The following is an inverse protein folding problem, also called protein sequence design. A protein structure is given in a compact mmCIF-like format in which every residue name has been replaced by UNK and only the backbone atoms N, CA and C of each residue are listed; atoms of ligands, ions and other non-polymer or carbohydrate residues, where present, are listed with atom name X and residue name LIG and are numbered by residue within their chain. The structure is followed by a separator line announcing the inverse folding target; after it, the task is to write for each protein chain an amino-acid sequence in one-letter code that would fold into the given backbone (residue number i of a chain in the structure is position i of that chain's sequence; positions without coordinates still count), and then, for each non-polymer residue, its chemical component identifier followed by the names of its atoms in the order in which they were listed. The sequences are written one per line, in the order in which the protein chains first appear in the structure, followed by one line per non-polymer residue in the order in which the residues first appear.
data_IF_586521075804
#
_entry.id   IF_586521075804
#
_cell.length_a   1.000
_cell.length_b   1.000
_cell.length_c   1.000
_cell.angle_alpha   90.00
_cell.angle_beta   90.00
_cell.angle_gamma   90.00
#
_symmetry.space_group_name_H-M   'P 1'
#
loop_
_entity.id
_entity.type
_entity.pdbx_description
1 polymer ?
#
# COMPACT_ATOMS: atom_id res chain seq x y z
N UNK A 1 1.16 -16.11 -11.88
CA UNK A 1 1.92 -15.66 -11.16
C UNK A 1 2.10 -15.96 -9.96
N UNK A 2 2.53 -17.07 -9.06
CA UNK A 2 1.87 -17.06 -7.78
C UNK A 2 3.32 -17.12 -6.91
N UNK A 3 3.11 -15.74 -6.11
CA UNK A 3 4.26 -15.79 -4.91
C UNK A 3 3.66 -16.61 -3.30
N UNK A 4 4.98 -17.31 -3.03
CA UNK A 4 5.17 -17.62 -2.07
C UNK A 4 5.00 -16.50 -0.64
N UNK A 5 3.79 -16.93 -0.11
CA UNK A 5 3.51 -15.93 1.07
C UNK A 5 4.30 -16.99 2.26
N UNK A 6 4.46 -16.64 3.13
CA UNK A 6 5.18 -17.26 4.82
C UNK A 6 3.83 -17.71 5.24
N UNK A 7 4.09 -18.90 5.65
CA UNK A 7 3.01 -20.12 6.09
C UNK A 7 1.94 -20.51 4.95
N UNK A 8 2.19 -20.03 3.20
CA UNK A 8 0.64 -20.39 2.64
C UNK A 8 1.38 -21.74 1.62
N UNK A 9 0.46 -22.61 1.90
CA UNK A 9 0.79 -23.62 0.36
C UNK A 9 0.41 -23.76 -1.06
N UNK A 10 0.38 -22.18 -1.33
CA UNK A 10 0.45 -21.91 -2.54
C UNK A 10 2.04 -21.97 -3.22
N UNK A 11 1.79 -23.17 -3.52
CA UNK A 11 3.61 -23.47 -4.65
C UNK A 11 3.07 -23.46 -6.10
N UNK A 12 3.41 -23.21 -7.24
CA UNK A 12 3.25 -23.49 -8.09
C UNK A 12 3.35 -25.23 -8.37
N UNK A 13 2.83 -25.80 -9.24
CA UNK A 13 2.93 -27.29 -9.51
C UNK A 13 4.39 -27.55 -9.91
N UNK A 14 5.40 -28.45 -9.28
CA UNK A 14 7.00 -28.38 -9.10
C UNK A 14 6.90 -28.64 -10.88
N UNK A 15 7.84 -27.60 -11.66
CA UNK A 15 8.67 -28.13 -12.46
C UNK A 15 9.58 -28.94 -12.26
N UNK A 16 9.48 -30.02 -13.57
CA UNK A 16 10.22 -30.59 -14.22
C UNK A 16 11.93 -30.36 -13.80
N UNK A 17 12.75 -30.05 -12.48
CA UNK A 17 13.63 -29.84 -12.27
C UNK A 17 14.33 -30.63 -11.46
N UNK A 18 14.72 -31.95 -12.10
CA UNK A 18 15.48 -32.81 -11.14
C UNK A 18 15.98 -32.36 -9.86
N UNK A 19 17.01 -31.87 -10.00
CA UNK A 19 18.08 -31.67 -9.26
C UNK A 19 18.28 -30.55 -8.13
N UNK A 20 17.02 -29.51 -8.41
CA UNK A 20 17.36 -28.57 -7.25
C UNK A 20 16.85 -29.34 -5.89
N UNK A 21 17.27 -29.62 -4.82
CA UNK A 21 17.20 -29.35 -3.34
C UNK A 21 17.07 -27.93 -2.63
N UNK A 22 15.73 -27.55 -2.04
CA UNK A 22 15.67 -26.56 -1.30
C UNK A 22 16.49 -26.14 -0.25
N UNK A 23 17.62 -25.12 0.14
CA UNK A 23 18.58 -25.30 0.96
C UNK A 23 18.29 -24.86 2.42
N UNK A 24 16.44 -24.65 2.89
CA UNK A 24 16.04 -24.72 3.73
C UNK A 24 14.51 -25.58 3.97
N UNK A 25 14.05 -26.23 4.33
CA UNK A 25 12.93 -27.41 4.55
C UNK A 25 11.92 -26.51 4.98
N UNK A 26 12.14 -25.15 5.43
CA UNK A 26 10.97 -24.18 5.87
C UNK A 26 10.91 -23.10 4.55
N UNK A 27 9.59 -22.87 3.89
CA UNK A 27 9.54 -21.70 3.21
C UNK A 27 9.21 -20.68 3.33
N UNK A 28 9.98 -19.98 3.59
CA UNK A 28 9.70 -18.30 4.23
C UNK A 28 9.16 -17.62 2.65
N UNK A 29 8.53 -16.83 2.85
CA UNK A 29 7.76 -15.83 1.77
C UNK A 29 9.08 -14.87 1.29
N UNK A 30 8.49 -14.38 0.10
CA UNK A 30 9.62 -13.30 -0.65
C UNK A 30 9.49 -11.96 0.58
N UNK A 31 8.71 -11.94 0.59
CA UNK A 31 7.98 -10.55 1.77
C UNK A 31 7.61 -10.93 3.17
N UNK A 32 8.17 -10.75 4.27
CA UNK A 32 7.54 -11.40 5.83
C UNK A 32 6.24 -10.28 5.82
N UNK A 33 5.28 -11.26 6.96
CA UNK A 33 4.13 -11.05 6.98
C UNK A 33 3.55 -9.33 7.74
N UNK A 34 4.60 -9.00 8.45
CA UNK A 34 4.02 -8.40 9.59
C UNK A 34 4.98 -6.97 8.75
N UNK A 35 5.55 -7.20 7.47
CA UNK A 35 5.70 -5.94 6.36
C UNK A 35 4.34 -5.69 5.66
N UNK A 36 3.62 -6.47 5.96
CA UNK A 36 2.15 -6.00 5.09
C UNK A 36 1.13 -5.34 5.98
N UNK A 37 1.43 -6.16 7.41
CA UNK A 37 0.53 -5.28 8.09
C UNK A 37 1.19 -3.79 8.56
N UNK A 38 2.66 -3.32 8.84
CA UNK A 38 2.98 -1.87 8.84
C UNK A 38 2.77 -1.20 7.56
N UNK A 39 2.39 -1.56 6.47
CA UNK A 39 2.09 -1.15 5.38
C UNK A 39 0.77 -1.11 5.33
N UNK A 40 -0.21 -1.78 5.42
CA UNK A 40 -1.50 -1.14 5.68
C UNK A 40 -1.74 -0.27 6.79
N UNK A 41 -1.37 -0.69 7.63
CA UNK A 41 -1.38 0.65 9.07
C UNK A 41 -1.32 2.23 8.76
N UNK A 42 0.24 2.37 7.88
CA UNK A 42 1.02 3.26 7.55
C UNK A 42 -0.44 3.92 6.56
N UNK A 43 -0.69 3.23 5.94
CA UNK A 43 -1.30 3.82 4.69
C UNK A 43 -2.35 4.13 5.04
N UNK A 44 -3.48 3.51 6.04
CA UNK A 44 -4.39 4.06 7.30
C UNK A 44 -4.09 5.74 7.67
N UNK A 45 -2.77 6.15 8.42
CA UNK A 45 -2.28 7.20 8.86
C UNK A 45 -1.93 8.40 7.68
N UNK A 46 -1.47 7.86 6.34
CA UNK A 46 -1.05 8.90 5.19
C UNK A 46 -1.74 8.98 4.75
N UNK A 47 -3.04 8.60 4.32
CA UNK A 47 -3.98 8.52 3.46
C UNK A 47 -4.65 10.43 3.79
N UNK A 48 -4.69 10.58 2.53
CA UNK A 48 -5.17 12.25 2.25
C UNK A 48 -6.46 12.72 1.55
N UNK A 49 -7.09 13.13 1.72
CA UNK A 49 -8.72 13.47 1.12
C UNK A 49 -9.00 12.73 -0.36
N UNK A 50 -7.92 13.26 -1.03
CA UNK A 50 -7.92 12.38 -2.67
C UNK A 50 -7.08 11.39 -2.75
N UNK A 51 -6.38 10.83 -1.90
CA UNK A 51 -5.62 9.50 -2.17
C UNK A 51 -4.64 8.95 -1.37
N UNK A 52 -3.77 8.15 -1.70
CA UNK A 52 -2.31 7.98 -0.78
C UNK A 52 -1.24 9.38 -1.51
N UNK A 53 -0.77 9.73 -0.85
CA UNK A 53 1.04 10.90 -1.81
C UNK A 53 2.04 9.95 -1.50
N UNK A 54 2.57 9.84 -3.35
CA UNK A 54 3.04 8.99 -3.30
C UNK A 54 5.03 8.58 -2.26
N UNK A 55 5.30 10.01 -2.59
CA UNK A 55 6.34 9.98 -1.41
C UNK A 55 6.09 11.29 -0.59
N UNK A 56 7.47 11.83 0.18
CA UNK A 56 7.13 12.45 1.56
C UNK A 56 7.19 13.88 0.88
N UNK A 57 7.74 14.24 -0.29
CA UNK A 57 8.32 15.76 -1.25
C UNK A 57 6.79 16.37 -0.97
N UNK A 58 5.96 15.58 -1.72
CA UNK A 58 5.05 16.40 -2.33
C UNK A 58 3.78 15.86 -1.95
N UNK A 59 2.73 16.37 -1.87
CA UNK A 59 0.85 15.82 -1.52
C UNK A 59 0.11 15.46 -3.01
N UNK A 60 1.14 15.32 -3.62
CA UNK A 60 0.33 14.35 -5.02
C UNK A 60 0.23 12.81 -5.29
N UNK A 61 -0.36 12.26 -5.77
CA UNK A 61 -0.50 10.97 -5.90
C UNK A 61 -0.50 10.33 -7.88
N UNK A 62 0.30 9.17 -7.34
CA UNK A 62 -0.71 8.51 -8.68
C UNK A 62 -0.97 7.63 -8.78
N UNK A 63 -2.30 6.99 -9.23
CA UNK A 63 -3.60 6.48 -8.68
C UNK A 63 -3.27 5.02 -9.62
N UNK A 64 -2.63 4.98 -10.39
CA UNK A 64 -1.61 3.62 -10.43
C UNK A 64 -0.94 2.90 -9.68
N UNK A 65 -0.02 3.71 -9.11
CA UNK A 65 0.72 2.92 -7.81
C UNK A 65 -0.09 2.82 -6.43
N UNK A 66 -0.72 3.67 -6.35
CA UNK A 66 -1.56 3.20 -5.34
C UNK A 66 -2.84 2.16 -4.98
N UNK A 67 -3.04 1.91 -6.39
CA UNK A 67 -4.17 0.87 -6.81
C UNK A 67 -3.03 -0.70 -6.69
N UNK A 68 -1.80 -0.64 -7.07
CA UNK A 68 -1.16 -1.44 -7.32
C UNK A 68 -0.81 -1.50 -4.82
N UNK A 69 -0.55 -0.63 -4.54
CA UNK A 69 -0.17 -0.90 -2.92
C UNK A 69 -0.99 -0.91 -2.58
N UNK A 70 -2.69 -0.45 -2.51
CA UNK A 70 -3.38 -1.06 -1.84
C UNK A 70 -4.06 -2.71 -2.33
N UNK A 71 -3.34 -3.48 -3.11
CA UNK A 71 -3.95 -4.63 -3.41
C UNK A 71 -3.68 -5.60 -2.41
N UNK A 72 -2.52 -5.40 -2.15
CA UNK A 72 -1.95 -6.41 -0.85
C UNK A 72 -2.07 -5.59 0.58
N UNK A 73 -3.02 -4.29 0.73
CA UNK A 73 -3.49 -4.20 2.13
C UNK A 73 -4.71 -4.64 2.54
N UNK A 74 -4.86 -4.71 3.77
CA UNK A 74 -5.91 -4.64 4.51
C UNK A 74 -7.39 -4.59 3.53
N UNK A 75 -8.37 -5.38 3.81
CA UNK A 75 -9.35 -4.87 3.05
C UNK A 75 -10.18 -3.46 3.43
N UNK A 76 -9.82 -3.59 4.68
CA UNK A 76 -10.86 -1.75 5.09
C UNK A 76 -10.06 -0.75 4.36
N UNK A 77 -8.25 -0.74 4.96
CA UNK A 77 -7.47 0.09 4.11
C UNK A 77 -7.29 0.29 2.61
N UNK A 78 -7.68 -1.11 1.70
CA UNK A 78 -8.20 -0.71 0.08
C UNK A 78 -9.17 -0.46 0.23
N UNK A 79 -10.58 -0.52 0.85
CA UNK A 79 -11.83 0.50 0.38
C UNK A 79 -11.30 1.82 0.81
N UNK A 80 -10.62 2.80 2.16
CA UNK A 80 -10.76 3.55 2.32
C UNK A 80 -10.03 4.53 1.39
N UNK A 81 -8.33 3.87 0.67
CA UNK A 81 -8.16 3.89 -0.47
C UNK A 81 -8.83 4.45 -1.62
N UNK A 82 -9.81 3.04 -1.70
CA UNK A 82 -10.49 3.06 -3.19
C UNK A 82 -11.80 4.50 -2.66
N UNK A 83 -12.51 4.75 -1.84
CA UNK A 83 -13.25 6.01 -1.68
C UNK A 83 -12.64 7.04 -2.13
N UNK A 84 -11.31 7.29 -1.53
CA UNK A 84 -10.75 8.43 -1.60
C UNK A 84 -10.44 8.96 -2.78
N UNK A 85 -9.97 8.08 -4.11
CA UNK A 85 -10.30 8.03 -4.96
C UNK A 85 -11.74 8.20 -6.06
N UNK A 86 -12.50 7.18 -5.84
CA UNK A 86 -14.21 7.80 -5.76
C UNK A 86 -14.50 8.83 -5.62
N UNK A 87 -14.00 9.81 -4.39
CA UNK A 87 -14.30 11.19 -3.55
C UNK A 87 -13.60 12.07 -4.65
N UNK A 88 -12.72 11.83 -4.84
CA UNK A 88 -12.04 12.73 -6.57
C UNK A 88 -12.47 12.77 -7.27
N UNK A 89 -12.37 11.65 -8.06
CA UNK A 89 -13.84 11.65 -9.39
C UNK A 89 -14.85 12.59 -9.58
N UNK A 90 -15.26 12.07 -8.39
CA UNK A 90 -16.83 12.89 -8.11
C UNK A 90 -16.77 14.16 -7.62
N UNK A 91 -14.96 14.88 -7.29
CA UNK A 91 -14.61 16.25 -6.84
C UNK A 91 -14.29 17.22 -7.65
N UNK A 92 -13.57 16.23 -8.28
CA UNK A 92 -12.04 17.37 -9.00
C UNK A 92 -12.56 17.79 -10.04
N UNK A 93 -11.76 19.53 -10.33
CA UNK A 93 -11.98 20.11 -10.83
C UNK A 93 -11.49 20.61 -12.17
N UNK A 94 -10.99 19.06 -12.78
CA UNK A 94 -10.77 19.18 -13.94
C UNK A 94 -11.82 17.89 -15.16
N UNK A 95 -11.79 18.73 -16.27
CA UNK A 95 -12.66 17.92 -17.33
C UNK A 95 -11.75 17.17 -18.32
N UNK A 96 -10.39 16.44 -17.69
CA UNK A 96 -9.61 15.95 -18.37
C UNK A 96 -9.98 14.57 -18.66
N UNK A 97 -9.10 13.14 -19.24
CA UNK A 97 -9.23 11.79 -19.48
C UNK A 97 -8.73 11.60 -17.17
N UNK A 98 -9.19 10.76 -17.31
CA UNK A 98 -8.72 10.26 -15.88
C UNK A 98 -7.56 9.54 -15.64
N UNK A 99 -6.89 10.65 -14.58
CA UNK A 99 -5.05 10.92 -14.98
C UNK A 99 -5.17 10.12 -14.07
N UNK A 100 -3.60 9.55 -14.30
CA UNK A 100 -2.46 8.51 -13.09
C UNK A 100 -1.61 9.56 -12.43
N UNK A 101 -2.17 11.19 -11.91
CA UNK A 101 -1.35 11.79 -11.68
C UNK A 101 -2.30 12.99 -11.23
N UNK A 102 -2.42 13.56 -9.50
CA UNK A 102 -3.45 14.70 -9.13
C UNK A 102 -3.24 14.99 -7.89
N UNK A 103 -3.20 15.62 -7.11
CA UNK A 103 -3.06 16.48 -6.13
C UNK A 103 -3.87 15.98 -4.83
N UNK A 104 -3.58 14.88 -3.97
CA UNK A 104 -4.27 14.43 -3.01
C UNK A 104 -5.14 15.56 -2.11
N UNK A 105 -5.23 16.62 -2.23
CA UNK A 105 -5.34 17.89 -1.19
C UNK A 105 -5.57 18.68 -2.46
N UNK A 106 -6.49 19.72 -1.66
CA UNK A 106 -7.06 21.04 -2.03
C UNK A 106 -8.11 20.64 -2.95
N UNK A 107 -7.77 20.95 -4.34
CA UNK A 107 -9.03 20.48 -5.74
C UNK A 107 -8.57 19.35 -6.34
N UNK A 108 -7.79 18.75 -5.95
CA UNK A 108 -7.04 17.65 -6.81
C UNK A 108 -6.67 17.80 -8.15
N UNK A 109 -6.31 18.71 -8.46
CA UNK A 109 -5.69 19.59 -9.83
C UNK A 109 -4.60 18.72 -10.16
N UNK A 110 -3.85 19.29 -11.36
CA UNK A 110 -2.79 18.41 -11.91
C UNK A 110 -1.60 19.02 -11.10
N UNK A 111 -0.46 18.29 -10.69
CA UNK A 111 0.55 18.93 -10.04
C UNK A 111 1.84 19.91 -10.62
N UNK A 112 1.15 19.91 -12.00
CA UNK A 112 2.39 19.75 -13.45
C UNK A 112 3.35 19.04 -13.37
N UNK A 113 3.48 17.87 -13.97
CA UNK A 113 3.16 17.60 -15.07
C UNK A 113 1.54 16.95 -15.52
N UNK A 114 0.99 17.08 -16.66
CA UNK A 114 -0.07 16.91 -16.69
C UNK A 114 0.18 15.26 -17.57
N UNK A 115 -0.43 13.85 -16.61
CA UNK A 115 -0.20 12.97 -17.20
C UNK A 115 -1.80 11.82 -17.52
N UNK A 116 -2.22 12.38 -18.48
CA UNK A 116 -3.89 11.51 -18.91
C UNK A 116 -3.62 10.90 -19.88
N UNK A 117 -4.72 10.32 -20.03
CA UNK A 117 -4.75 9.11 -21.39
C UNK A 117 -3.57 8.20 -21.32
N UNK A 118 -2.75 7.25 -20.60
CA UNK A 118 -1.32 7.20 -20.46
C UNK A 118 -2.52 5.27 -20.09
N UNK A 119 -1.26 4.35 -20.27
CA UNK A 119 -1.87 3.26 -20.42
C UNK A 119 -1.79 2.64 -18.67
N UNK A 120 -0.73 3.07 -18.34
CA UNK A 120 -0.69 2.92 -16.81
C UNK A 120 -1.84 2.65 -15.83
N UNK A 121 -3.13 3.23 -16.41
CA UNK A 121 -3.99 3.37 -15.44
C UNK A 121 -4.74 1.93 -15.68
N UNK A 122 -4.41 0.73 -16.16
CA UNK A 122 -4.46 -0.30 -16.29
C UNK A 122 -4.30 -0.90 -14.72
N UNK A 123 -3.44 -0.18 -13.72
CA UNK A 123 -3.20 -0.94 -12.42
C UNK A 123 -4.26 -0.54 -11.77
N UNK A 124 -5.19 0.32 -11.92
CA UNK A 124 -6.47 0.42 -10.99
C UNK A 124 -7.50 -1.01 -11.15
N UNK A 125 -6.68 -2.11 -11.71
CA UNK A 125 -7.48 -3.49 -11.89
C UNK A 125 -6.44 -4.22 -11.19
N UNK A 126 -5.28 -4.14 -10.62
CA UNK A 126 -4.65 -4.77 -9.80
C UNK A 126 -5.12 -5.99 -8.59
N UNK A 127 -6.00 -4.92 -7.94
CA UNK A 127 -6.64 -5.96 -7.01
C UNK A 127 -7.53 -7.14 -7.52
N UNK A 128 -8.06 -6.72 -8.70
CA UNK A 128 -8.84 -7.90 -8.92
C UNK A 128 -8.07 -8.50 -9.79
N UNK A 129 -7.26 -8.19 -10.53
CA UNK A 129 -6.04 -9.05 -11.12
C UNK A 129 -5.53 -10.11 -9.87
N UNK A 130 -5.19 -9.58 -9.19
CA UNK A 130 -5.03 -10.63 -7.87
C UNK A 130 -5.94 -10.95 -7.43
N UNK A 131 -7.19 -10.58 -6.99
CA UNK A 131 -8.15 -11.89 -6.47
C UNK A 131 -8.23 -13.18 -7.65
N UNK A 132 -7.82 -12.97 -8.91
CA UNK A 132 -7.48 -13.71 -9.91
C UNK A 132 -6.43 -14.77 -10.17
N UNK A 133 -5.45 -14.32 -9.30
CA UNK A 133 -4.39 -14.99 -9.62
C UNK A 133 -4.21 -16.23 -8.51
N UNK A 134 -3.25 -17.06 -9.43
CA UNK A 134 -3.51 -18.40 -8.78
C UNK A 134 -4.65 -19.22 -8.64
N UNK A 135 -5.02 -19.41 -9.51
CA UNK A 135 -6.69 -19.85 -9.89
C UNK A 135 -7.47 -19.45 -9.20
N UNK A 136 -7.72 -18.14 -8.51
CA UNK A 136 -8.25 -17.79 -7.51
C UNK A 136 -8.11 -17.60 -5.77
N UNK A 137 -6.67 -17.98 -5.79
CA UNK A 137 -6.27 -18.44 -3.87
C UNK A 137 -5.25 -17.69 -3.80
N UNK A 138 -5.02 -16.68 -4.13
CA UNK A 138 -3.67 -15.42 -4.02
C UNK A 138 -4.01 -14.64 -2.89
N UNK A 139 -5.39 -14.33 -3.27
CA UNK A 139 -5.46 -13.30 -1.88
C UNK A 139 -5.66 -14.53 -0.85
N UNK A 140 -6.18 -15.59 -0.15
CA UNK A 140 -6.08 -16.45 0.66
C UNK A 140 -4.86 -16.24 1.95
N UNK A 141 -3.09 -16.06 1.19
CA UNK A 141 -2.57 -15.92 1.79
C UNK A 141 -2.10 -14.40 2.28
N UNK A 142 -3.58 -13.41 2.06
CA UNK A 142 -3.20 -12.02 2.75
C UNK A 142 -4.34 -11.75 3.80
N UNK A 143 -5.03 -13.20 4.02
CA UNK A 143 -6.57 -12.68 4.66
C UNK A 143 -5.89 -12.52 6.62
N UNK A 144 -4.68 -12.91 6.65
CA UNK A 144 -4.11 -12.86 7.92
C UNK A 144 -4.17 -11.24 8.35
N UNK A 145 -4.18 -10.17 7.23
CA UNK A 145 -4.44 -8.85 7.16
C UNK A 145 -5.67 -8.43 7.35
N UNK A 146 -7.02 -8.95 7.70
CA UNK A 146 -8.37 -8.81 8.20
C UNK A 146 -8.67 -9.44 9.31
N UNK A 147 -7.72 -10.30 10.28
CA UNK A 147 -8.02 -10.73 11.57
C UNK A 147 -7.52 -10.00 12.28
N UNK A 148 -7.53 -8.68 12.17
CA UNK A 148 -7.12 -7.99 13.09
C UNK A 148 -8.15 -7.84 14.37
N UNK A 149 -7.42 -8.39 15.66
CA UNK A 149 -8.79 -7.93 16.75
C UNK A 149 -8.04 -6.92 16.66
N UNK A 150 -9.45 -5.58 17.49
CA UNK A 150 -9.28 -4.61 18.07
C UNK A 150 -8.23 -4.05 19.12
N UNK A 151 -7.98 -5.23 19.85
CA UNK A 151 -6.56 -5.20 20.95
C UNK A 151 -5.36 -5.28 20.29
N UNK A 152 -4.79 -5.75 19.11
CA UNK A 152 -3.67 -5.48 18.00
C UNK A 152 -3.26 -4.00 17.46
N UNK A 153 -4.75 -3.42 17.26
CA UNK A 153 -4.95 -2.22 16.52
C UNK A 153 -4.35 -1.08 17.33
N UNK A 154 -5.52 -1.47 18.78
CA UNK A 154 -4.76 -0.52 19.35
C UNK A 154 -3.34 -0.61 20.41
N UNK A 155 -3.11 -1.56 20.49
CA UNK A 155 -1.62 -1.76 20.83
C UNK A 155 -0.32 -1.11 19.77
N UNK A 156 -0.92 -1.60 18.25
CA UNK A 156 0.41 -0.43 17.70
C UNK A 156 -0.14 1.08 17.54
N UNK A 157 -1.48 1.36 17.12
CA UNK A 157 -1.36 2.81 17.68
C UNK A 157 -0.81 3.22 18.80
N UNK A 158 -0.63 2.63 19.82
CA UNK A 158 0.02 2.94 20.82
C UNK A 158 1.18 3.01 20.31
N UNK A 159 2.14 2.21 20.07
CA UNK A 159 3.43 2.16 19.55
C UNK A 159 3.93 2.80 18.54
N UNK A 160 2.59 3.42 17.61
CA UNK A 160 3.23 4.51 16.07
C UNK A 160 3.44 5.90 17.35
N UNK A 161 2.23 5.82 17.88
CA UNK A 161 2.02 6.98 18.72
C UNK A 161 3.19 7.53 19.42
N UNK A 162 4.17 6.33 20.28
CA UNK A 162 5.44 6.06 21.32
C UNK A 162 6.42 6.69 20.12
N UNK A 163 6.22 5.80 19.12
CA UNK A 163 7.56 6.28 18.12
C UNK A 163 7.34 7.80 17.41
N UNK A 164 6.19 8.24 17.35
CA UNK A 164 6.12 9.67 16.62
C UNK A 164 6.38 10.59 17.85
N UNK A 165 6.35 10.34 19.20
CA UNK A 165 6.57 11.57 20.63
C UNK A 165 8.23 11.11 20.18
N UNK A 166 8.72 10.10 20.23
CA UNK A 166 10.36 9.72 20.12
C UNK A 166 10.74 10.94 19.09
N UNK A 167 9.97 10.12 17.79
CA UNK A 167 10.86 11.32 16.71
C UNK A 167 10.70 13.35 17.03
N UNK A 168 9.92 13.53 17.55
CA UNK A 168 9.46 14.76 17.92
C UNK A 168 10.39 15.35 19.01
N UNK A 169 10.35 14.13 20.12
CA UNK A 169 12.01 14.21 21.40
C UNK A 169 13.09 14.30 20.68
N UNK A 170 13.52 13.63 19.86
CA UNK A 170 15.04 13.64 19.06
C UNK A 170 15.07 15.35 18.63
N UNK A 171 14.12 15.62 17.48
CA UNK A 171 14.07 16.85 16.65
C UNK A 171 14.21 18.05 18.02
N UNK A 172 13.51 17.93 18.90
CA UNK A 172 14.01 19.08 20.28
C UNK A 172 15.00 19.25 20.85
N UNK A 173 15.98 18.08 20.66
CA UNK A 173 17.65 18.25 21.24
C UNK A 173 18.34 18.27 20.03
N UNK A 174 18.01 18.58 18.88
CA UNK A 174 19.20 18.49 17.70
C UNK A 174 18.61 20.13 17.15
N UNK A 175 17.53 21.16 17.80
CA UNK A 175 17.84 22.11 17.92
C UNK A 175 18.02 23.47 18.76
N UNK A 176 18.74 23.07 19.28
CA UNK A 176 19.74 23.85 20.47
C UNK A 176 21.28 23.96 20.37
N UNK A 177 22.15 23.18 19.16
CA UNK A 177 23.46 23.74 18.78
C UNK A 177 23.52 23.73 17.49
N UNK A 178 23.03 24.80 16.56
CA UNK A 178 23.47 24.89 15.68
C UNK A 178 23.23 26.10 15.00
N UNK A 179 24.26 27.33 15.37
CA UNK A 179 24.79 28.23 14.77
C UNK A 179 24.81 28.08 12.69
N UNK A 180 23.95 28.50 12.18
CA UNK A 180 24.31 29.95 10.90
C UNK A 180 23.50 30.43 10.58
#
# INVERSE_FOLDING_TARGET
LCFHLDGTGISPPPASVQDQKPLSPQKTGFVPRHIYQKQSIWYRYVRQQYGLPLDSRHLYTKTDWEFFAMAVASQDVRSEILESVAKWVNETVTDRPFTDLHNTEGEGEFPGPNFFARPVVGGHFAFLALQRACGGHAMEGLRFLDDDDPSTLGSWAATAAEAAAEFLSDHQYDSGNGEL
#
